data_IF_585310733022
#
_entry.id   IF_585310733022
#
_cell.length_a   1.000
_cell.length_b   1.000
_cell.length_c   1.000
_cell.angle_alpha   90.00
_cell.angle_beta   90.00
_cell.angle_gamma   90.00
#
_symmetry.space_group_name_H-M   'P 1'
#
loop_
_entity.id
_entity.type
_entity.pdbx_description
1 polymer ?
#
# COMPACT_ATOMS: atom_id res chain seq x y z
N UNK A 1 7.11 -33.20 16.81
CA UNK A 1 8.39 -32.55 17.10
C UNK A 1 8.06 -31.00 16.87
N UNK A 2 8.46 -29.83 17.33
CA UNK A 2 7.72 -28.78 17.16
C UNK A 2 8.61 -27.66 16.51
N UNK A 3 8.86 -27.42 15.24
CA UNK A 3 9.72 -26.31 14.15
C UNK A 3 9.35 -24.82 15.00
N UNK A 4 10.06 -23.93 15.32
CA UNK A 4 9.60 -22.74 15.95
C UNK A 4 10.44 -21.99 14.73
N UNK A 5 9.56 -21.16 13.87
CA UNK A 5 10.47 -20.65 12.55
C UNK A 5 11.16 -19.35 13.82
N UNK A 6 12.83 -19.34 13.65
CA UNK A 6 13.46 -18.51 14.22
C UNK A 6 13.50 -16.96 13.00
N UNK A 7 12.18 -16.15 13.63
CA UNK A 7 12.57 -14.90 12.13
C UNK A 7 13.79 -14.28 12.36
N UNK A 8 14.77 -14.45 11.89
CA UNK A 8 16.49 -14.06 11.32
C UNK A 8 16.45 -12.25 12.06
N UNK A 9 17.03 -11.96 12.98
CA UNK A 9 16.89 -10.54 13.16
C UNK A 9 17.30 -9.70 12.02
N UNK A 10 16.99 -8.80 11.21
CA UNK A 10 18.13 -7.67 10.64
C UNK A 10 19.43 -7.85 10.75
N UNK A 11 20.65 -8.12 10.08
CA UNK A 11 21.82 -7.64 10.22
C UNK A 11 21.61 -6.59 10.03
N UNK A 12 22.69 -5.51 10.67
CA UNK A 12 23.29 -4.27 10.45
C UNK A 12 24.08 -3.97 9.55
N UNK A 13 22.84 -3.82 8.61
CA UNK A 13 23.31 -3.78 7.01
C UNK A 13 23.68 -1.99 7.23
N UNK A 14 24.76 -1.88 7.40
CA UNK A 14 25.66 -0.30 7.11
C UNK A 14 24.83 0.38 6.26
N UNK A 15 23.71 1.23 6.29
CA UNK A 15 22.95 2.12 5.23
C UNK A 15 23.99 3.14 4.76
N UNK A 16 24.58 2.55 3.43
CA UNK A 16 24.63 3.30 2.58
C UNK A 16 23.09 3.61 1.86
N UNK A 17 22.50 5.19 2.59
CA UNK A 17 21.52 6.00 2.47
C UNK A 17 22.00 6.38 0.75
N UNK A 18 21.90 5.41 0.20
CA UNK A 18 21.73 5.94 -1.26
C UNK A 18 20.25 6.40 -1.28
N UNK A 19 20.56 7.97 -1.30
CA UNK A 19 19.34 8.86 -1.28
C UNK A 19 18.55 8.48 -2.33
N UNK A 20 16.82 7.89 -2.48
CA UNK A 20 15.97 7.13 -3.71
C UNK A 20 16.57 8.78 -4.47
N UNK A 21 17.13 8.28 -5.13
CA UNK A 21 17.50 9.10 -6.26
C UNK A 21 16.28 9.80 -6.90
N UNK A 22 16.09 11.16 -6.59
CA UNK A 22 14.97 12.13 -7.40
C UNK A 22 14.39 11.80 -8.80
N UNK A 23 15.65 10.85 -9.50
CA UNK A 23 15.28 10.07 -10.70
C UNK A 23 14.09 9.10 -10.79
N UNK A 24 14.46 8.33 -9.24
CA UNK A 24 12.87 6.90 -8.76
C UNK A 24 11.81 7.67 -8.33
N UNK A 25 11.89 8.68 -7.69
CA UNK A 25 10.38 9.02 -7.72
C UNK A 25 9.69 9.03 -8.02
N UNK A 26 9.89 9.73 -9.59
CA UNK A 26 8.67 9.96 -10.38
C UNK A 26 8.38 8.20 -11.08
N UNK A 27 9.31 7.28 -11.64
CA UNK A 27 8.43 6.07 -11.41
C UNK A 27 8.07 5.03 -10.62
N UNK A 28 8.27 5.74 -9.17
CA UNK A 28 7.18 4.93 -8.28
C UNK A 28 6.09 5.21 -8.23
N UNK A 29 6.23 6.73 -8.36
CA UNK A 29 4.83 7.62 -8.55
C UNK A 29 3.66 7.16 -9.65
N UNK A 30 4.52 6.64 -10.65
CA UNK A 30 3.93 6.18 -11.66
C UNK A 30 3.08 5.00 -11.50
N UNK A 31 3.71 4.17 -11.18
CA UNK A 31 3.34 2.70 -10.55
C UNK A 31 2.32 3.06 -9.72
N UNK A 32 3.06 3.61 -8.56
CA UNK A 32 1.73 3.95 -7.81
C UNK A 32 0.28 4.17 -8.39
N UNK A 33 0.41 5.19 -9.17
CA UNK A 33 -0.98 5.97 -10.20
C UNK A 33 -1.45 4.33 -10.77
N UNK A 34 -0.50 3.48 -11.65
CA UNK A 34 -0.95 2.57 -12.56
C UNK A 34 -1.61 1.49 -11.29
N UNK A 35 -1.07 1.44 -10.07
CA UNK A 35 -1.85 0.07 -8.91
C UNK A 35 -3.24 0.98 -8.81
N UNK A 36 -3.01 1.81 -8.75
CA UNK A 36 -5.17 2.80 -8.37
C UNK A 36 -5.65 2.63 -9.55
N UNK A 37 -5.21 2.98 -10.61
CA UNK A 37 -5.83 2.42 -11.78
C UNK A 37 -6.03 1.49 -12.23
N UNK A 38 -5.28 0.58 -11.34
CA UNK A 38 -6.29 -0.72 -11.90
C UNK A 38 -7.56 -1.37 -11.37
N UNK A 39 -7.59 -0.66 -9.58
CA UNK A 39 -8.37 -0.61 -8.69
C UNK A 39 -9.67 -0.24 -9.18
N UNK A 40 -9.07 1.10 -9.78
CA UNK A 40 -10.53 1.55 -10.58
C UNK A 40 -11.38 1.11 -11.47
N UNK A 41 -10.32 0.25 -13.00
CA UNK A 41 -10.81 -0.40 -14.08
C UNK A 41 -11.42 -1.66 -13.60
N UNK A 42 -11.13 -2.37 -12.33
CA UNK A 42 -11.36 -3.29 -12.03
C UNK A 42 -13.02 -3.53 -12.05
N UNK A 43 -13.67 -4.42 -12.65
CA UNK A 43 -14.98 -5.21 -12.67
C UNK A 43 -15.14 -5.77 -11.85
N UNK A 44 -16.04 -5.04 -10.02
CA UNK A 44 -16.15 -5.83 -9.20
C UNK A 44 -17.14 -7.11 -9.21
N UNK A 45 -16.68 -8.27 -9.82
CA UNK A 45 -18.42 -9.22 -9.58
C UNK A 45 -17.87 -10.31 -8.38
N UNK A 46 -16.77 -10.21 -7.57
CA UNK A 46 -16.61 -11.74 -6.87
C UNK A 46 -15.89 -11.06 -5.66
N UNK A 47 -16.49 -12.08 -4.36
CA UNK A 47 -15.36 -11.34 -3.24
C UNK A 47 -13.72 -11.57 -2.82
N UNK A 48 -13.33 -12.43 -4.23
CA UNK A 48 -12.05 -12.29 -4.87
C UNK A 48 -11.27 -10.80 -5.27
N UNK A 49 -12.46 -10.21 -6.32
CA UNK A 49 -11.83 -9.51 -6.94
C UNK A 49 -12.22 -7.92 -5.40
N UNK A 50 -12.78 -8.22 -4.81
CA UNK A 50 -12.90 -7.42 -3.43
C UNK A 50 -11.50 -7.44 -3.00
N UNK A 51 -11.21 -8.28 -2.52
CA UNK A 51 -9.96 -9.42 -1.35
C UNK A 51 -8.21 -8.71 -2.31
N UNK A 52 -8.50 -8.85 -3.93
CA UNK A 52 -7.69 -8.31 -4.89
C UNK A 52 -7.61 -6.13 -4.44
N UNK A 53 -8.87 -6.15 -5.07
CA UNK A 53 -8.65 -4.46 -5.03
C UNK A 53 -8.14 -4.06 -3.58
N UNK A 54 -8.58 -4.35 -2.58
CA UNK A 54 -7.90 -4.13 -0.90
C UNK A 54 -6.46 -4.50 -1.03
N UNK A 55 -6.06 -5.54 -1.34
CA UNK A 55 -4.76 -6.05 -1.24
C UNK A 55 -3.91 -5.06 -2.31
N UNK A 56 -4.36 -3.96 -3.61
CA UNK A 56 -3.83 -3.31 -4.31
C UNK A 56 -3.88 -2.15 -4.00
N UNK A 57 -4.98 -1.78 -2.87
CA UNK A 57 -4.80 -0.19 -2.32
C UNK A 57 -3.88 -0.46 -1.11
N UNK A 58 -3.42 -1.47 -0.37
CA UNK A 58 -2.70 -1.11 0.59
C UNK A 58 -1.11 -1.39 0.05
N UNK A 59 -1.00 -1.98 -0.77
CA UNK A 59 0.30 -2.07 -1.37
C UNK A 59 0.69 -0.45 -1.98
N UNK A 60 -0.33 0.05 -2.69
CA UNK A 60 0.11 1.80 -3.04
C UNK A 60 0.07 2.17 -1.70
N UNK A 61 -0.90 2.25 -1.13
CA UNK A 61 -0.75 3.08 0.40
C UNK A 61 0.35 2.95 0.59
N UNK A 62 1.10 1.42 0.75
CA UNK A 62 2.23 1.44 1.47
C UNK A 62 3.67 1.98 0.81
N UNK A 63 3.35 1.95 -0.50
CA UNK A 63 4.36 3.02 -1.35
C UNK A 63 4.05 4.54 -0.69
N UNK A 64 3.08 5.20 -0.75
CA UNK A 64 2.85 6.18 -0.12
C UNK A 64 3.77 6.57 0.87
N UNK A 65 3.54 5.74 1.66
CA UNK A 65 4.43 6.37 2.91
C UNK A 65 5.55 6.21 3.06
N UNK A 66 6.22 4.86 2.32
CA UNK A 66 7.52 4.49 2.37
C UNK A 66 8.20 5.89 1.86
N UNK A 67 7.64 6.61 0.39
CA UNK A 67 7.90 7.95 -0.15
C UNK A 67 7.86 9.09 0.40
N UNK A 68 6.66 9.36 1.48
CA UNK A 68 6.81 10.12 2.70
C UNK A 68 7.69 9.93 3.78
N UNK A 69 7.86 8.87 3.88
CA UNK A 69 8.78 8.68 4.94
C UNK A 69 10.49 8.89 4.88
N UNK A 70 10.96 8.10 3.68
CA UNK A 70 12.41 8.15 3.07
C UNK A 70 12.98 9.27 2.34
N UNK A 71 11.68 10.37 1.09
CA UNK A 71 12.03 11.21 0.59
C UNK A 71 12.03 12.56 0.47
N UNK A 72 13.34 13.48 0.64
CA UNK A 72 13.23 15.19 0.88
C UNK A 72 11.87 15.17 0.43
N UNK A 73 10.99 15.60 0.37
CA UNK A 73 9.50 16.07 -0.79
C UNK A 73 9.49 17.53 -0.25
N UNK A 74 9.02 18.64 -0.72
CA UNK A 74 8.46 19.58 -1.30
C UNK A 74 6.72 19.15 -0.22
N UNK A 75 6.89 20.24 0.83
CA UNK A 75 5.88 19.86 1.94
C UNK A 75 4.30 20.07 1.22
N UNK A 76 4.09 20.89 0.03
CA UNK A 76 2.95 20.52 -0.54
C UNK A 76 2.75 19.35 -1.22
N UNK A 77 3.83 18.82 -1.78
CA UNK A 77 3.53 17.42 -2.38
C UNK A 77 3.76 16.04 -1.34
N UNK A 78 4.06 16.38 0.10
CA UNK A 78 3.95 15.60 1.54
C UNK A 78 2.31 15.46 1.76
N UNK A 79 1.84 16.80 1.87
CA UNK A 79 0.64 16.84 2.42
C UNK A 79 -0.43 15.98 1.43
N UNK A 80 -0.11 16.37 0.22
CA UNK A 80 -0.48 16.31 -1.30
C UNK A 80 -1.07 13.88 -0.94
N UNK A 81 0.20 13.60 -0.83
CA UNK A 81 0.28 12.14 -0.70
C UNK A 81 -0.79 11.73 0.72
N UNK A 82 0.19 12.68 1.89
CA UNK A 82 -0.94 11.91 2.81
C UNK A 82 -2.46 12.31 3.09
N UNK A 83 -2.67 13.49 2.96
CA UNK A 83 -4.19 13.34 2.26
C UNK A 83 -4.36 11.91 1.48
N UNK A 84 -3.75 11.58 0.31
CA UNK A 84 -4.45 10.31 -0.63
C UNK A 84 -3.88 9.14 0.45
N UNK A 85 -2.91 8.89 1.09
CA UNK A 85 -2.73 7.88 2.02
C UNK A 85 -3.80 8.12 2.99
N UNK A 86 -4.64 8.70 3.54
CA UNK A 86 -5.56 8.45 4.72
C UNK A 86 -7.06 8.10 3.91
N UNK A 87 -7.19 8.86 2.66
CA UNK A 87 -8.51 8.59 1.71
C UNK A 87 -8.41 7.15 1.29
N UNK A 88 -7.19 6.40 1.25
CA UNK A 88 -7.07 5.08 1.23
C UNK A 88 -7.37 4.44 1.92
N UNK A 89 -7.17 4.66 3.17
CA UNK A 89 -7.03 4.13 4.29
C UNK A 89 -8.70 3.69 4.52
N UNK A 90 -9.12 5.71 4.45
CA UNK A 90 -11.04 5.07 4.88
C UNK A 90 -11.85 4.35 3.58
N UNK A 91 -11.51 4.22 2.33
CA UNK A 91 -11.78 3.37 1.80
C UNK A 91 -11.71 2.03 2.23
N UNK A 92 -10.41 1.20 2.39
CA UNK A 92 -9.97 0.18 2.62
C UNK A 92 -11.37 -0.39 4.09
N UNK A 93 -11.29 0.31 4.80
CA UNK A 93 -11.66 0.33 5.84
C UNK A 93 -13.22 0.32 5.69
N UNK A 94 -14.01 0.91 4.81
CA UNK A 94 -15.42 1.05 5.01
C UNK A 94 -15.53 -0.16 3.83
N UNK A 95 -14.82 -0.40 2.91
CA UNK A 95 -15.12 -1.79 1.96
C UNK A 95 -14.97 -3.04 3.14
N UNK A 96 -14.06 -3.27 3.76
CA UNK A 96 -13.81 -4.25 5.08
C UNK A 96 -15.48 -4.12 5.92
N UNK A 97 -15.88 -3.11 6.68
CA UNK A 97 -16.91 -3.02 7.18
C UNK A 97 -17.94 -3.88 6.37
N UNK A 98 -18.38 -2.81 5.37
CA UNK A 98 -19.50 -3.73 3.98
C UNK A 98 -19.06 -4.92 3.77
N UNK A 99 -17.93 -5.72 3.70
CA UNK A 99 -17.96 -6.74 3.21
C UNK A 99 -17.98 -8.20 4.19
N UNK A 100 -17.24 -7.34 5.57
CA UNK A 100 -17.64 -8.46 6.56
C UNK A 100 -18.79 -9.47 6.68
N UNK A 101 -19.94 -8.59 6.36
CA UNK A 101 -21.23 -10.01 6.88
C UNK A 101 -21.09 -10.62 5.58
N UNK A 102 -21.16 -10.38 4.19
CA UNK A 102 -20.68 -11.20 3.38
C UNK A 102 -19.79 -12.44 3.33
N UNK A 103 -18.60 -11.82 3.65
CA UNK A 103 -17.67 -13.15 4.26
C UNK A 103 -18.34 -14.10 5.34
N UNK A 104 -18.90 -13.78 6.49
CA UNK A 104 -18.95 -14.34 7.71
C UNK A 104 -20.31 -15.38 7.11
N UNK A 105 -21.04 -15.47 5.83
CA UNK A 105 -22.00 -16.29 5.01
C UNK A 105 -21.46 -17.68 4.58
N UNK A 106 -20.17 -17.33 4.09
CA UNK A 106 -19.48 -18.11 3.10
C UNK A 106 -18.51 -18.95 4.31
N UNK A 107 -18.43 -19.13 5.22
CA UNK A 107 -17.59 -20.28 6.61
C UNK A 107 -18.59 -21.06 7.09
#
# INVERSE_FOLDING_TARGET
MSSVLKFRQPHNAKTKTNPLSCQRLPELLANVAALLSQVQALDIQTTDDIRRAIFILELANGCIRLIVGQSKLKETTRTTLLTQSARIDWIIAETRRETAPLLEKLI
#
